data_IF_671191222879
#
_entry.id   IF_671191222879
#
_cell.length_a   1.000
_cell.length_b   1.000
_cell.length_c   1.000
_cell.angle_alpha   90.00
_cell.angle_beta   90.00
_cell.angle_gamma   90.00
#
_symmetry.space_group_name_H-M   'P 1'
#
loop_
_entity.id
_entity.type
_entity.pdbx_description
1 polymer ?
#
# COMPACT_ATOMS: atom_id res chain seq x y z
N UNK A 1 14.82 -12.82 -26.30
CA UNK A 1 14.32 -12.43 -25.13
C UNK A 1 12.34 -12.51 -25.48
N UNK A 2 11.93 -13.38 -25.10
CA UNK A 2 10.31 -13.40 -25.20
C UNK A 2 9.46 -12.60 -24.74
N UNK A 3 8.88 -11.41 -25.51
CA UNK A 3 8.21 -11.00 -25.19
C UNK A 3 6.71 -11.40 -24.37
N UNK A 4 6.68 -11.63 -23.25
CA UNK A 4 5.71 -12.08 -22.31
C UNK A 4 4.46 -10.83 -22.04
N UNK A 5 3.52 -10.88 -23.00
CA UNK A 5 2.15 -10.17 -22.79
C UNK A 5 1.75 -10.09 -21.11
N UNK A 6 1.88 -9.33 -20.61
CA UNK A 6 1.37 -9.57 -19.28
C UNK A 6 -0.25 -9.39 -19.16
N UNK A 7 -1.03 -10.24 -18.42
CA UNK A 7 -2.13 -9.31 -18.33
C UNK A 7 -2.92 -8.19 -18.02
N UNK A 8 -3.64 -7.50 -18.19
CA UNK A 8 -3.88 -6.19 -17.70
C UNK A 8 -4.50 -6.24 -16.13
N UNK A 9 -5.15 -6.81 -16.29
CA UNK A 9 -5.90 -7.07 -14.73
C UNK A 9 -4.73 -7.36 -13.72
N UNK A 10 -4.07 -8.24 -14.08
CA UNK A 10 -3.04 -8.48 -13.29
C UNK A 10 -1.89 -7.15 -13.16
N UNK A 11 -1.62 -6.83 -14.32
CA UNK A 11 -0.28 -5.20 -13.63
C UNK A 11 -1.15 -4.42 -13.17
N UNK A 12 -2.46 -3.72 -13.52
CA UNK A 12 -3.36 -3.12 -12.26
C UNK A 12 -3.45 -3.46 -11.32
N UNK A 13 -3.81 -4.79 -10.61
CA UNK A 13 -3.87 -6.00 -9.41
C UNK A 13 -2.44 -5.59 -8.74
N UNK A 14 -1.21 -5.78 -9.53
CA UNK A 14 -0.11 -5.36 -8.50
C UNK A 14 0.13 -3.85 -8.44
N UNK A 15 0.38 -2.75 -9.24
CA UNK A 15 -0.22 -1.36 -9.12
C UNK A 15 -0.68 -1.18 -7.49
N UNK A 16 -1.79 -1.38 -7.84
CA UNK A 16 -3.04 -1.25 -6.38
C UNK A 16 -2.21 -1.83 -5.21
N UNK A 17 -1.53 -3.21 -5.16
CA UNK A 17 -1.06 -3.73 -4.26
C UNK A 17 -0.28 -3.03 -3.38
N UNK A 18 0.51 -2.09 -4.12
CA UNK A 18 2.18 -1.54 -4.16
C UNK A 18 1.83 0.06 -3.37
N UNK A 19 0.43 0.55 -4.28
CA UNK A 19 -0.24 2.25 -3.71
C UNK A 19 -0.86 1.99 -2.81
N UNK A 20 -1.92 0.73 -2.81
CA UNK A 20 -2.29 0.92 -1.31
C UNK A 20 -2.51 0.34 -0.24
N UNK A 21 -1.64 -0.71 -0.32
CA UNK A 21 -1.27 -1.50 0.70
C UNK A 21 -0.19 -1.38 1.36
N UNK A 22 0.58 -0.90 0.37
CA UNK A 22 2.64 -0.33 0.37
C UNK A 22 3.12 -1.49 0.31
N UNK A 23 3.03 -2.68 -0.59
CA UNK A 23 4.05 -4.13 -0.45
C UNK A 23 5.36 -3.72 -0.99
N UNK A 24 6.02 -3.95 -0.27
CA UNK A 24 7.84 -3.58 -1.97
C UNK A 24 7.68 -4.39 -3.20
N UNK A 25 8.78 -3.46 -3.80
CA UNK A 25 8.62 -4.40 -5.14
C UNK A 25 9.33 -5.63 -5.02
N UNK A 26 10.28 -5.90 -4.42
CA UNK A 26 11.05 -7.07 -4.26
C UNK A 26 9.12 -8.31 -3.72
N UNK A 27 8.96 -8.33 -2.78
CA UNK A 27 7.70 -8.79 -2.27
C UNK A 27 6.88 -9.11 -3.73
N UNK A 28 6.09 -8.48 -3.99
CA UNK A 28 5.47 -8.42 -5.54
C UNK A 28 6.12 -9.42 -6.56
N UNK A 29 7.68 -8.94 -6.61
CA UNK A 29 8.07 -9.43 -7.87
C UNK A 29 8.33 -11.51 -7.45
N UNK A 30 8.66 -11.63 -5.98
CA UNK A 30 8.74 -13.02 -5.44
C UNK A 30 7.71 -13.42 -5.59
N UNK A 31 6.49 -13.04 -5.21
CA UNK A 31 5.26 -13.35 -5.12
C UNK A 31 4.45 -13.78 -6.73
N UNK A 32 4.97 -12.98 -7.35
CA UNK A 32 4.35 -13.17 -8.99
C UNK A 32 5.29 -13.48 -10.09
N UNK A 33 6.51 -13.87 -9.81
CA UNK A 33 7.80 -14.75 -10.52
C UNK A 33 7.46 -13.53 -11.54
N UNK A 34 7.72 -12.39 -11.04
CA UNK A 34 7.81 -11.00 -11.81
C UNK A 34 9.61 -10.28 -12.16
N UNK A 35 10.25 -10.05 -13.21
CA UNK A 35 10.94 -9.40 -13.10
C UNK A 35 10.88 -7.96 -12.36
N UNK A 36 12.19 -7.39 -11.57
CA UNK A 36 12.14 -6.32 -11.40
C UNK A 36 12.05 -5.13 -11.75
N UNK A 37 12.52 -5.17 -12.96
CA UNK A 37 12.70 -4.22 -13.95
C UNK A 37 10.88 -4.28 -14.65
N UNK A 38 10.42 -5.31 -14.80
CA UNK A 38 9.09 -5.22 -15.29
C UNK A 38 8.22 -4.45 -14.55
N UNK A 39 8.31 -4.51 -12.84
CA UNK A 39 7.37 -3.78 -12.46
C UNK A 39 7.30 -2.27 -12.12
N UNK A 40 9.12 -2.13 -12.31
CA UNK A 40 9.42 -0.61 -12.23
C UNK A 40 8.83 -0.29 -13.45
N UNK A 41 9.22 -0.95 -14.26
CA UNK A 41 8.20 -0.30 -15.76
C UNK A 41 6.84 -0.40 -15.74
N UNK A 42 6.31 -1.02 -15.10
CA UNK A 42 4.21 -0.41 -15.15
C UNK A 42 4.48 0.40 -14.27
N UNK A 43 5.82 1.05 -12.61
CA UNK A 43 4.82 1.78 -12.06
C UNK A 43 5.47 3.34 -12.68
N UNK A 44 6.61 3.21 -13.47
CA UNK A 44 6.80 4.15 -14.21
C UNK A 44 5.66 4.48 -15.32
N UNK A 45 5.31 3.61 -16.24
CA UNK A 45 4.02 3.96 -17.14
C UNK A 45 2.79 4.75 -16.09
N UNK A 46 2.55 4.11 -15.38
CA UNK A 46 0.92 4.08 -14.76
C UNK A 46 1.54 5.73 -13.89
N UNK A 47 2.88 6.48 -13.90
CA UNK A 47 2.98 7.02 -13.35
C UNK A 47 2.77 8.77 -14.20
N UNK A 48 3.88 8.22 -15.71
CA UNK A 48 3.35 9.13 -16.95
C UNK A 48 1.72 9.20 -17.08
N UNK A 49 0.93 7.85 -17.49
CA UNK A 49 -0.14 8.39 -17.41
C UNK A 49 -0.75 9.32 -16.51
N UNK A 50 -0.72 9.05 -15.10
CA UNK A 50 -1.28 10.14 -14.48
C UNK A 50 -1.43 11.54 -14.77
N UNK A 51 0.03 11.87 -15.10
CA UNK A 51 0.76 13.56 -15.92
C UNK A 51 -0.96 14.13 -17.11
N UNK A 52 -1.60 12.77 -17.48
CA UNK A 52 -1.79 13.00 -19.05
C UNK A 52 -3.76 12.88 -18.70
N UNK A 53 -4.02 12.39 -17.50
CA UNK A 53 -5.04 12.10 -16.93
C UNK A 53 -5.16 12.16 -15.34
N UNK A 54 -6.13 13.37 -15.54
CA UNK A 54 -6.72 13.65 -13.84
C UNK A 54 -7.31 12.88 -12.98
N UNK A 55 -8.50 11.99 -13.67
CA UNK A 55 -9.04 10.92 -12.95
C UNK A 55 -8.09 9.62 -12.10
N UNK A 56 -7.75 9.37 -13.00
CA UNK A 56 -6.13 8.31 -12.87
C UNK A 56 -5.66 8.85 -11.58
N UNK A 57 -4.91 10.44 -11.97
CA UNK A 57 -4.17 10.77 -11.10
C UNK A 57 -5.04 11.00 -9.53
N UNK A 58 -6.20 11.27 -9.22
CA UNK A 58 -6.97 11.39 -8.34
C UNK A 58 -7.22 9.91 -7.79
N UNK A 59 -7.25 9.08 -8.51
CA UNK A 59 -7.72 7.70 -7.87
C UNK A 59 -6.13 7.09 -7.24
N UNK A 60 -5.26 7.49 -7.97
CA UNK A 60 -3.88 7.58 -7.52
C UNK A 60 -3.60 7.58 -5.66
N UNK A 61 -4.28 9.09 -5.83
CA UNK A 61 -3.60 9.65 -4.67
C UNK A 61 -4.75 9.37 -3.54
N UNK A 62 -5.69 8.86 -3.98
CA UNK A 62 -6.87 8.25 -2.71
C UNK A 62 -6.19 7.00 -2.43
N UNK A 63 -5.59 6.34 -3.56
CA UNK A 63 -5.20 4.75 -2.36
C UNK A 63 -3.58 5.15 -1.80
N UNK A 64 -3.12 6.38 -2.02
CA UNK A 64 -2.11 6.46 -1.09
C UNK A 64 -2.26 7.25 0.31
N UNK A 65 -3.66 7.66 -0.23
CA UNK A 65 -4.15 8.75 1.12
C UNK A 65 -5.00 7.56 2.22
N UNK A 66 -5.45 6.36 1.48
CA UNK A 66 -5.88 5.30 2.14
C UNK A 66 -5.16 4.66 3.14
N UNK A 67 -3.76 4.49 2.17
CA UNK A 67 -2.36 3.68 2.57
C UNK A 67 -1.89 4.48 4.22
N UNK A 68 -1.67 5.31 4.22
CA UNK A 68 -1.61 6.67 5.16
C UNK A 68 -2.17 6.75 6.45
N UNK A 69 -3.75 6.52 5.94
CA UNK A 69 -5.10 6.38 7.22
C UNK A 69 -5.01 5.16 8.17
N UNK A 70 -5.07 4.28 7.03
CA UNK A 70 -4.77 3.19 7.77
C UNK A 70 -3.55 2.68 8.90
N UNK A 71 -2.15 3.38 8.30
CA UNK A 71 -1.19 3.62 9.20
C UNK A 71 -1.68 4.41 10.67
N UNK A 72 -2.07 5.28 10.31
CA UNK A 72 -2.16 6.51 11.12
C UNK A 72 -3.53 5.92 13.02
N UNK A 73 -4.45 5.08 11.95
CA UNK A 73 -5.23 4.46 12.75
C UNK A 73 -4.82 3.24 13.32
N UNK A 74 -3.85 2.49 12.76
CA UNK A 74 -3.13 1.34 13.68
C UNK A 74 -2.12 1.87 14.64
N UNK A 75 -1.59 2.97 14.85
CA UNK A 75 -0.92 3.64 15.59
C UNK A 75 -1.55 4.24 16.52
N UNK A 76 -2.75 4.93 16.38
CA UNK A 76 -3.64 5.49 17.35
C UNK A 76 -4.61 4.25 18.18
N UNK A 77 -4.81 2.58 17.61
CA UNK A 77 -5.07 1.81 18.15
C UNK A 77 -4.02 1.47 19.22
N UNK A 78 -2.67 1.27 18.65
CA UNK A 78 -2.11 0.66 20.04
C UNK A 78 -1.87 1.50 20.78
N UNK A 79 -1.62 3.08 20.63
CA UNK A 79 -1.44 3.89 21.87
C UNK A 79 -2.93 4.00 22.86
N UNK A 80 -3.91 3.79 22.09
CA UNK A 80 -4.97 3.78 22.75
C UNK A 80 -5.15 2.40 23.72
N UNK A 81 -4.91 1.37 23.12
CA UNK A 81 -4.55 -0.15 23.87
C UNK A 81 -3.85 0.11 25.38
N UNK A 82 -2.71 0.98 24.55
CA UNK A 82 -1.56 0.90 25.67
C UNK A 82 -2.30 1.77 27.26
N UNK A 83 -2.88 3.05 27.10
CA UNK A 83 -3.68 4.06 27.74
C UNK A 83 -5.22 2.92 28.74
N UNK A 84 -5.30 2.53 27.90
CA UNK A 84 -6.46 1.44 28.76
C UNK A 84 -5.59 0.21 29.84
N UNK A 85 -4.35 -0.31 29.22
CA UNK A 85 -3.95 -1.22 29.91
C UNK A 85 -3.34 -0.33 31.24
N UNK A 86 -2.86 1.29 30.55
CA UNK A 86 -2.11 1.61 31.81
C UNK A 86 -3.46 2.10 32.88
N UNK A 87 -4.44 2.60 32.09
CA UNK A 87 -5.73 2.81 33.30
C UNK A 87 -6.20 1.75 34.28
N UNK A 88 -6.42 0.87 33.43
CA UNK A 88 -6.43 -0.57 34.22
C UNK A 88 -5.58 -1.06 35.03
N UNK A 89 -4.26 -0.67 35.42
CA UNK A 89 -3.69 -0.76 36.06
C UNK A 89 -3.41 -0.23 37.28
N UNK A 90 -3.59 1.77 37.01
CA UNK A 90 -3.31 2.20 38.36
C UNK A 90 -4.82 2.02 38.69
N UNK A 91 -5.82 1.83 38.14
CA UNK A 91 -7.47 1.54 38.99
C UNK A 91 -7.14 0.07 40.09
N UNK A 92 -6.12 -0.73 39.80
CA UNK A 92 -6.33 -1.92 40.79
C UNK A 92 -5.00 -1.29 41.84
N UNK A 93 -4.72 -0.24 42.15
CA UNK A 93 -3.39 0.04 42.93
C UNK A 93 -4.24 1.10 44.21
N UNK A 94 -5.39 1.30 43.58
CA UNK A 94 -6.17 1.73 44.39
C UNK A 94 -7.49 1.11 45.29
N UNK A 95 -7.84 -0.25 45.42
CA UNK A 95 -8.33 -0.81 45.95
C UNK A 95 -7.07 -1.43 46.60
#
# INVERSE_FOLDING_TARGET
MSNKKYDRVLQEKIIRLHLEEGRTIKSLTDEYNLGSGTLRYWLDKHRKECKTNPQLQNETDQMLEIRQLKKELAEAKKENEFLKKAAAFFAKEID
#
